data_IF_037412627926
#
_entry.id   IF_037412627926
#
_cell.length_a   1.000
_cell.length_b   1.000
_cell.length_c   1.000
_cell.angle_alpha   90.00
_cell.angle_beta   90.00
_cell.angle_gamma   90.00
#
_symmetry.space_group_name_H-M   'P 1'
#
loop_
_entity.id
_entity.type
_entity.pdbx_description
1 polymer ?
#
# COMPACT_ATOMS: atom_id res chain seq x y z
N UNK A 1 -41.88 14.28 20.03
CA UNK A 1 -41.58 15.00 18.85
C UNK A 1 -40.37 15.87 19.11
N UNK A 2 -39.39 15.40 18.56
CA UNK A 2 -37.71 16.02 18.76
C UNK A 2 -37.41 16.30 17.52
N UNK A 3 -37.54 17.84 17.46
CA UNK A 3 -37.18 18.54 16.51
C UNK A 3 -35.86 18.36 15.88
N UNK A 4 -35.04 18.08 14.97
CA UNK A 4 -34.00 17.88 14.58
C UNK A 4 -33.32 19.46 14.49
N UNK A 5 -31.94 19.97 14.47
CA UNK A 5 -31.62 21.27 14.41
C UNK A 5 -30.97 21.31 13.00
N UNK A 6 -31.89 22.32 12.47
CA UNK A 6 -31.37 22.37 11.06
C UNK A 6 -30.22 23.88 11.14
N UNK A 7 -29.21 22.79 10.51
CA UNK A 7 -27.46 23.15 10.31
C UNK A 7 -27.91 24.23 9.04
N UNK A 8 -27.67 25.20 9.61
CA UNK A 8 -28.00 26.45 8.46
C UNK A 8 -26.73 26.61 7.87
N UNK A 9 -26.36 26.04 6.66
CA UNK A 9 -24.97 26.99 6.16
C UNK A 9 -24.84 28.51 5.86
N UNK A 10 -24.18 29.14 6.35
CA UNK A 10 -24.04 30.24 6.06
C UNK A 10 -23.71 30.71 4.47
N UNK A 11 -25.10 31.32 4.21
CA UNK A 11 -24.95 32.11 2.44
C UNK A 11 -23.95 32.89 2.60
N UNK A 12 -23.00 32.10 1.87
CA UNK A 12 -21.72 32.68 1.75
C UNK A 12 -22.11 33.90 0.39
N UNK A 13 -22.08 35.10 0.83
CA UNK A 13 -22.01 36.38 -0.89
C UNK A 13 -21.45 36.03 -1.73
N UNK A 14 -22.02 36.00 -2.90
CA UNK A 14 -21.28 35.77 -4.41
C UNK A 14 -20.25 36.83 -4.46
N UNK A 15 -20.09 37.50 -3.78
CA UNK A 15 -18.82 38.88 -3.61
C UNK A 15 -17.98 38.34 -2.87
N UNK A 16 -18.10 38.00 -1.66
CA UNK A 16 -16.83 37.08 -0.76
C UNK A 16 -16.35 36.15 -1.89
N UNK A 17 -16.85 35.12 -2.33
CA UNK A 17 -16.98 34.15 -3.01
C UNK A 17 -15.37 35.05 -4.20
N UNK A 18 -16.02 35.95 -5.17
CA UNK A 18 -15.11 36.79 -5.96
C UNK A 18 -13.96 37.21 -5.69
N UNK A 19 -14.01 37.80 -4.65
CA UNK A 19 -12.87 38.53 -3.82
C UNK A 19 -12.02 37.53 -3.39
N UNK A 20 -12.57 36.27 -2.87
CA UNK A 20 -10.99 35.55 -2.29
C UNK A 20 -10.50 34.57 -3.98
N UNK A 21 -11.49 34.66 -4.98
CA UNK A 21 -10.95 33.65 -5.91
C UNK A 21 -9.91 34.54 -6.90
N UNK A 22 -10.15 36.16 -6.61
CA UNK A 22 -9.07 37.35 -6.95
C UNK A 22 -7.84 37.56 -6.45
N UNK A 23 -8.18 37.78 -4.53
CA UNK A 23 -6.62 37.60 -4.14
C UNK A 23 -5.96 36.43 -4.15
N UNK A 24 -6.81 34.99 -4.26
CA UNK A 24 -5.95 33.62 -4.30
C UNK A 24 -5.35 33.25 -6.00
N UNK A 25 -5.95 34.68 -7.22
CA UNK A 25 -5.04 34.76 -8.66
C UNK A 25 -4.03 35.37 -7.87
N UNK A 26 -3.82 36.67 -7.58
CA UNK A 26 -2.95 37.21 -7.37
C UNK A 26 -1.74 36.72 -6.21
N UNK A 27 -2.26 36.42 -5.50
CA UNK A 27 -1.40 35.19 -4.71
C UNK A 27 -0.41 34.50 -5.29
N UNK A 28 -1.16 33.37 -6.39
CA UNK A 28 -0.87 32.61 -7.19
C UNK A 28 0.30 32.75 -8.34
N UNK A 29 0.07 34.28 -8.68
CA UNK A 29 1.45 34.51 -9.48
C UNK A 29 2.74 34.67 -8.86
N UNK A 30 2.97 34.87 -7.50
CA UNK A 30 3.78 35.09 -6.85
C UNK A 30 4.45 33.55 -6.52
N UNK A 31 3.65 32.61 -6.75
CA UNK A 31 4.10 31.01 -6.39
C UNK A 31 4.95 30.75 -7.46
N UNK A 32 6.16 30.89 -7.09
CA UNK A 32 7.17 30.67 -7.51
C UNK A 32 8.26 29.51 -6.96
N UNK A 33 8.39 28.18 -7.54
CA UNK A 33 9.36 27.21 -7.22
C UNK A 33 10.80 27.77 -7.49
N UNK A 34 11.72 26.98 -6.27
CA UNK A 34 13.09 27.50 -6.68
C UNK A 34 13.34 26.17 -7.67
N UNK A 35 12.94 26.05 -8.67
CA UNK A 35 13.70 25.41 -9.81
C UNK A 35 15.12 25.59 -10.02
N UNK A 36 15.84 24.56 -10.03
CA UNK A 36 17.46 24.51 -10.18
C UNK A 36 18.22 25.10 -11.41
N UNK A 37 17.07 25.65 -12.23
CA UNK A 37 17.23 26.02 -13.56
C UNK A 37 18.53 26.77 -13.82
N UNK A 38 18.99 27.19 -12.72
CA UNK A 38 20.10 28.04 -12.69
C UNK A 38 21.29 27.55 -12.21
N UNK A 39 21.14 26.55 -11.12
CA UNK A 39 22.35 25.99 -10.89
C UNK A 39 23.97 25.83 -11.10
N UNK A 40 23.87 25.25 -12.62
CA UNK A 40 25.41 25.10 -13.32
C UNK A 40 26.06 26.47 -13.38
N UNK A 41 25.02 27.99 -13.43
CA UNK A 41 24.98 29.15 -14.09
C UNK A 41 25.54 29.96 -12.60
N UNK A 42 24.35 29.73 -11.52
CA UNK A 42 24.73 29.92 -10.08
C UNK A 42 25.59 29.79 -9.45
N UNK A 43 26.07 28.43 -9.73
CA UNK A 43 27.52 27.92 -8.91
C UNK A 43 28.78 28.58 -9.35
N UNK A 44 28.72 29.11 -10.90
CA UNK A 44 30.57 29.70 -11.24
C UNK A 44 29.98 31.68 -11.02
N UNK A 45 28.84 31.93 -10.93
CA UNK A 45 28.75 33.31 -10.83
C UNK A 45 28.24 33.85 -8.99
N UNK A 46 28.19 32.70 -7.97
CA UNK A 46 27.56 32.97 -6.97
C UNK A 46 26.45 34.10 -6.98
N UNK A 47 25.36 33.92 -7.87
CA UNK A 47 24.70 35.00 -7.87
C UNK A 47 23.36 34.12 -7.10
N UNK A 48 22.07 34.52 -6.25
CA UNK A 48 21.41 34.13 -6.08
C UNK A 48 20.41 33.10 -6.77
N UNK A 49 19.65 31.87 -6.31
CA UNK A 49 18.81 31.29 -7.52
C UNK A 49 17.63 32.36 -7.86
N UNK A 50 17.43 32.54 -8.89
CA UNK A 50 16.28 33.14 -9.70
C UNK A 50 14.74 32.22 -9.24
N UNK A 51 13.97 32.85 -8.59
CA UNK A 51 12.63 32.01 -8.53
C UNK A 51 11.87 31.75 -10.04
N UNK A 52 11.73 30.85 -10.46
CA UNK A 52 10.79 30.54 -11.99
C UNK A 52 9.16 30.11 -11.48
N UNK A 53 7.74 30.29 -12.43
CA UNK A 53 7.51 29.57 -12.72
C UNK A 53 7.15 28.28 -13.27
N UNK A 54 7.55 27.22 -13.10
CA UNK A 54 7.38 26.20 -13.99
C UNK A 54 6.34 26.07 -14.88
N UNK A 55 5.79 26.70 -15.35
CA UNK A 55 4.59 26.82 -16.46
C UNK A 55 5.69 28.45 -17.44
N UNK A 56 6.05 29.20 -16.81
CA UNK A 56 7.09 29.79 -17.67
C UNK A 56 8.19 29.31 -18.60
N UNK A 57 9.12 28.46 -17.92
CA UNK A 57 10.35 27.66 -17.89
C UNK A 57 10.14 26.65 -18.93
N UNK A 58 8.86 26.16 -19.29
CA UNK A 58 8.11 25.19 -20.71
C UNK A 58 7.58 26.13 -21.27
N UNK A 59 7.44 27.14 -21.29
CA UNK A 59 6.79 27.93 -22.16
C UNK A 59 8.27 28.46 -23.22
N UNK A 60 9.13 28.48 -22.65
CA UNK A 60 10.71 28.99 -23.61
C UNK A 60 10.94 28.04 -24.40
N UNK A 61 11.03 28.76 -26.01
CA UNK A 61 11.24 28.01 -27.16
C UNK A 61 12.79 27.22 -27.40
N UNK A 62 13.45 26.56 -25.78
CA UNK A 62 14.64 25.54 -26.48
C UNK A 62 14.37 24.66 -25.23
N UNK A 63 14.85 23.54 -25.31
CA UNK A 63 14.75 22.67 -24.60
C UNK A 63 15.36 22.47 -23.41
N UNK A 64 15.11 22.71 -22.09
CA UNK A 64 15.65 23.15 -21.05
C UNK A 64 16.00 21.60 -20.34
N UNK A 65 17.42 21.99 -20.35
CA UNK A 65 18.87 20.65 -19.98
C UNK A 65 18.30 21.42 -18.18
N UNK A 66 18.51 19.72 -17.47
CA UNK A 66 18.52 19.39 -16.19
C UNK A 66 20.17 19.57 -15.49
N UNK A 67 20.47 19.92 -14.51
CA UNK A 67 21.31 20.02 -13.56
C UNK A 67 22.03 18.74 -13.71
N UNK A 68 23.72 18.83 -13.28
CA UNK A 68 24.23 17.41 -13.47
C UNK A 68 24.00 16.80 -12.21
N UNK A 69 23.58 17.08 -11.18
CA UNK A 69 23.27 16.32 -10.27
C UNK A 69 22.22 15.60 -10.28
N UNK A 70 21.54 15.35 -11.57
CA UNK A 70 20.51 14.25 -12.33
C UNK A 70 21.23 13.52 -13.20
N UNK A 71 22.40 13.76 -13.54
CA UNK A 71 22.69 12.63 -14.66
C UNK A 71 22.38 11.25 -14.17
N UNK A 72 22.44 10.28 -15.05
CA UNK A 72 22.40 8.90 -14.99
C UNK A 72 20.99 8.46 -15.04
N UNK A 73 20.33 7.12 -14.60
CA UNK A 73 19.09 6.51 -14.66
C UNK A 73 18.75 6.60 -13.06
N UNK A 74 19.81 6.72 -12.37
CA UNK A 74 19.65 6.51 -10.86
C UNK A 74 18.87 7.46 -10.48
N UNK A 75 18.89 8.82 -10.98
CA UNK A 75 18.64 10.12 -10.38
C UNK A 75 17.31 10.50 -10.84
N UNK A 76 16.86 9.63 -12.05
CA UNK A 76 15.13 9.52 -12.71
C UNK A 76 14.17 10.00 -11.51
N UNK A 77 14.15 9.16 -9.95
CA UNK A 77 13.09 9.17 -9.05
C UNK A 77 13.55 10.41 -8.58
N UNK A 78 14.60 10.56 -8.53
CA UNK A 78 15.00 11.92 -7.60
C UNK A 78 14.47 13.41 -8.20
N UNK A 79 15.02 13.25 -9.76
CA UNK A 79 14.30 14.60 -10.30
C UNK A 79 12.82 14.31 -11.11
N UNK A 80 11.86 13.50 -10.72
CA UNK A 80 10.42 13.57 -10.67
C UNK A 80 10.05 13.77 -9.76
N UNK A 81 10.57 13.87 -8.37
CA UNK A 81 10.14 14.18 -6.86
C UNK A 81 10.58 15.49 -7.08
N UNK A 82 11.55 15.77 -7.54
CA UNK A 82 12.07 17.55 -7.56
C UNK A 82 10.86 18.01 -8.05
N UNK A 83 10.37 17.58 -9.37
CA UNK A 83 9.94 18.46 -10.62
C UNK A 83 8.16 18.34 -9.46
N UNK A 84 7.84 17.33 -8.95
CA UNK A 84 6.52 17.37 -8.32
C UNK A 84 6.56 18.41 -7.25
N UNK A 85 7.54 18.50 -6.57
CA UNK A 85 7.43 19.53 -5.45
C UNK A 85 7.58 20.59 -6.02
N UNK A 86 8.40 21.27 -7.38
CA UNK A 86 8.01 22.37 -7.98
C UNK A 86 6.92 22.83 -8.32
N UNK A 87 5.93 21.43 -8.96
CA UNK A 87 4.56 22.08 -9.20
C UNK A 87 3.79 22.33 -7.99
N UNK A 88 3.95 21.47 -6.73
CA UNK A 88 3.32 21.79 -5.57
C UNK A 88 3.27 23.14 -5.17
N UNK A 89 4.92 23.88 -5.53
CA UNK A 89 4.95 24.87 -5.25
C UNK A 89 4.46 26.17 -6.17
N UNK A 90 4.05 25.62 -7.14
CA UNK A 90 3.71 26.70 -7.87
C UNK A 90 1.72 26.80 -7.86
N UNK A 91 1.44 25.51 -7.02
CA UNK A 91 -0.14 25.30 -6.88
C UNK A 91 -0.74 24.40 -7.72
N UNK A 92 -0.07 23.62 -8.25
CA UNK A 92 -1.11 21.85 -8.37
C UNK A 92 0.10 20.51 -8.77
N UNK A 93 -0.53 19.74 -8.22
CA UNK A 93 -0.50 18.42 -8.23
C UNK A 93 0.40 17.59 -9.59
N UNK A 94 1.62 17.18 -9.81
CA UNK A 94 1.96 16.37 -10.85
C UNK A 94 1.87 14.95 -10.55
N UNK A 95 1.50 14.20 -11.12
CA UNK A 95 1.05 12.34 -11.73
C UNK A 95 1.98 11.93 -12.74
N UNK A 96 2.83 11.06 -12.19
CA UNK A 96 3.21 10.08 -13.55
C UNK A 96 2.56 8.96 -14.39
N UNK A 97 2.19 9.30 -15.43
CA UNK A 97 1.71 8.27 -16.23
C UNK A 97 1.68 7.09 -17.12
N UNK A 98 3.22 7.48 -17.67
CA UNK A 98 4.02 7.01 -18.04
C UNK A 98 5.90 6.89 -17.67
N UNK A 99 6.24 6.27 -17.71
CA UNK A 99 7.66 6.03 -17.09
C UNK A 99 8.11 4.79 -17.26
N UNK A 100 8.94 4.54 -18.55
CA UNK A 100 9.53 3.58 -19.14
C UNK A 100 11.42 3.92 -19.13
N UNK A 101 11.76 2.90 -18.56
CA UNK A 101 13.46 2.44 -17.99
C UNK A 101 13.90 2.27 -19.47
N UNK A 102 13.23 1.64 -20.65
CA UNK A 102 13.98 1.11 -22.08
C UNK A 102 12.62 1.56 -22.73
N UNK A 103 13.19 1.91 -24.32
CA UNK A 103 12.49 1.71 -25.08
C UNK A 103 11.55 0.29 -24.95
N UNK A 104 10.47 0.14 -25.20
CA UNK A 104 9.46 -0.43 -25.66
C UNK A 104 9.46 -0.97 -26.64
N UNK A 105 10.01 -2.23 -27.40
CA UNK A 105 10.03 -3.02 -28.82
C UNK A 105 10.61 -1.71 -30.18
N UNK A 106 11.90 -2.24 -29.98
CA UNK A 106 12.68 -2.10 -31.25
C UNK A 106 12.53 -0.58 -32.13
N UNK A 107 11.85 -0.08 -31.46
CA UNK A 107 11.57 1.80 -32.71
C UNK A 107 12.80 2.66 -31.89
N UNK A 108 13.54 2.79 -32.19
CA UNK A 108 14.65 3.35 -31.57
C UNK A 108 14.16 5.17 -32.57
N UNK A 109 13.35 5.80 -31.87
CA UNK A 109 12.77 7.16 -32.03
C UNK A 109 14.10 8.06 -32.30
N UNK A 110 14.63 8.50 -33.27
CA UNK A 110 15.64 9.35 -33.53
C UNK A 110 15.03 10.76 -33.70
N UNK A 111 15.53 11.76 -32.74
CA UNK A 111 14.68 12.70 -32.97
C UNK A 111 15.33 13.64 -34.04
N UNK A 112 14.75 14.10 -35.00
CA UNK A 112 14.35 14.41 -35.93
C UNK A 112 15.53 15.72 -35.88
N UNK A 113 15.79 16.51 -34.91
CA UNK A 113 16.72 17.74 -34.84
C UNK A 113 18.22 17.60 -34.26
N UNK A 114 18.14 16.34 -32.89
CA UNK A 114 19.20 16.57 -32.36
C UNK A 114 20.03 14.85 -32.75
N UNK A 115 19.88 13.90 -33.41
CA UNK A 115 20.25 13.15 -33.65
C UNK A 115 20.28 12.36 -32.57
N UNK A 116 19.95 12.44 -31.24
CA UNK A 116 20.14 11.27 -29.96
C UNK A 116 19.42 10.54 -29.66
N UNK A 117 19.85 9.39 -29.17
CA UNK A 117 18.98 8.05 -28.80
C UNK A 117 18.70 8.49 -27.46
N UNK A 118 17.68 8.53 -27.58
CA UNK A 118 16.64 8.41 -26.01
C UNK A 118 16.77 7.11 -25.38
N UNK A 119 17.08 6.84 -24.01
CA UNK A 119 16.98 5.99 -23.47
C UNK A 119 16.30 6.14 -21.94
N UNK A 120 15.58 6.79 -21.66
CA UNK A 120 14.45 7.03 -20.86
C UNK A 120 13.30 8.14 -20.96
N UNK A 121 12.34 8.11 -20.78
CA UNK A 121 11.61 8.60 -20.94
C UNK A 121 10.09 8.48 -19.38
N UNK A 122 9.91 9.87 -18.78
CA UNK A 122 8.42 10.23 -18.08
C UNK A 122 8.19 11.33 -18.84
N UNK A 123 6.26 10.92 -18.63
CA UNK A 123 5.45 11.62 -18.87
C UNK A 123 4.84 12.39 -17.51
N UNK A 124 4.49 13.73 -16.65
CA UNK A 124 4.04 13.98 -16.15
C UNK A 124 2.70 14.76 -15.89
N UNK A 125 1.43 14.68 -15.67
CA UNK A 125 1.05 15.88 -15.78
C UNK A 125 -0.06 16.32 -14.87
N UNK A 126 -0.86 17.22 -15.36
CA UNK A 126 -1.47 17.91 -13.75
C UNK A 126 -2.47 16.63 -13.37
N UNK A 127 -2.67 17.21 -11.63
CA UNK A 127 -3.58 15.45 -11.20
C UNK A 127 -5.34 15.75 -12.13
N UNK A 128 -5.34 17.11 -12.24
CA UNK A 128 -6.82 17.55 -12.90
C UNK A 128 -6.54 17.36 -14.34
N UNK A 129 -5.81 16.75 -14.76
CA UNK A 129 -5.42 16.23 -16.65
C UNK A 129 -5.83 15.18 -16.74
N UNK A 130 -6.70 14.50 -16.10
CA UNK A 130 -7.52 13.62 -16.20
C UNK A 130 -9.05 13.79 -15.89
N UNK A 131 -9.75 13.23 -17.03
CA UNK A 131 -11.12 12.67 -16.86
C UNK A 131 -11.21 12.12 -15.55
N UNK A 132 -12.43 12.60 -14.88
CA UNK A 132 -12.90 11.51 -13.92
C UNK A 132 -13.82 10.57 -14.97
N UNK A 133 -13.00 9.17 -14.87
CA UNK A 133 -13.99 8.21 -15.31
C UNK A 133 -14.88 7.38 -14.35
N UNK A 134 -15.79 7.57 -14.23
CA UNK A 134 -15.98 6.64 -12.65
C UNK A 134 -16.64 5.53 -13.24
N UNK A 135 -15.77 4.92 -12.82
CA UNK A 135 -15.57 3.55 -12.64
C UNK A 135 -16.92 2.47 -13.58
N UNK A 136 -17.34 2.33 -14.62
CA UNK A 136 -18.10 1.38 -15.33
C UNK A 136 -19.07 0.55 -14.53
N UNK A 137 -19.85 0.32 -14.35
CA UNK A 137 -21.10 -0.29 -13.65
C UNK A 137 -20.21 -1.83 -13.77
N UNK A 138 -19.34 -2.35 -14.66
CA UNK A 138 -19.12 -3.73 -15.48
C UNK A 138 -17.43 -2.95 -14.59
N UNK A 139 -16.82 -2.13 -14.42
CA UNK A 139 -15.57 -2.71 -13.74
C UNK A 139 -15.79 -2.33 -11.88
N UNK A 140 -16.71 -1.77 -11.42
CA UNK A 140 -17.28 -1.76 -10.19
C UNK A 140 -17.74 -3.39 -10.03
N UNK A 141 -18.40 -3.79 -10.84
CA UNK A 141 -18.99 -5.26 -10.92
C UNK A 141 -17.67 -6.16 -10.67
N UNK A 142 -16.79 -6.03 -11.57
CA UNK A 142 -15.41 -6.54 -11.92
C UNK A 142 -14.28 -6.23 -10.24
N UNK A 143 -14.62 -5.25 -9.83
CA UNK A 143 -14.11 -4.92 -8.95
C UNK A 143 -14.27 -5.59 -7.55
N UNK A 144 -15.85 -5.60 -7.51
CA UNK A 144 -16.87 -6.61 -6.55
C UNK A 144 -17.07 -8.08 -7.02
N UNK A 145 -16.47 -8.68 -8.09
CA UNK A 145 -16.81 -9.88 -8.81
C UNK A 145 -15.57 -10.67 -9.36
N UNK A 146 -14.55 -9.91 -8.77
CA UNK A 146 -13.28 -10.14 -8.51
C UNK A 146 -13.18 -10.92 -6.91
N UNK A 147 -14.39 -10.56 -6.20
CA UNK A 147 -14.95 -10.09 -4.80
C UNK A 147 -16.11 -11.19 -4.49
N UNK A 148 -16.71 -11.95 -5.62
CA UNK A 148 -18.12 -12.51 -5.76
C UNK A 148 -18.46 -13.22 -7.21
N UNK A 149 -17.68 -14.63 -7.11
CA UNK A 149 -18.59 -15.33 -8.06
C UNK A 149 -19.73 -16.50 -6.84
N UNK A 150 -20.75 -16.58 -6.43
CA UNK A 150 -21.48 -17.74 -6.05
C UNK A 150 -22.91 -16.73 -6.03
N UNK A 151 -23.70 -17.51 -7.51
CA UNK A 151 -24.97 -16.91 -7.56
C UNK A 151 -26.23 -17.61 -6.62
N UNK A 152 -27.05 -16.48 -5.94
CA UNK A 152 -27.88 -16.53 -4.73
C UNK A 152 -28.38 -15.67 -5.23
N UNK A 153 -30.12 -16.09 -5.83
CA UNK A 153 -31.20 -15.57 -6.03
C UNK A 153 -31.90 -15.62 -4.15
N UNK A 154 -32.29 -14.45 -4.24
CA UNK A 154 -33.73 -14.12 -3.24
C UNK A 154 -33.04 -13.72 -1.61
N UNK A 155 -32.92 -12.51 -1.52
CA UNK A 155 -33.73 -12.23 0.18
C UNK A 155 -34.09 -11.00 0.01
N UNK A 156 -35.10 -10.59 0.37
CA UNK A 156 -35.90 -9.34 0.60
C UNK A 156 -35.81 -8.88 2.42
N UNK A 157 -35.25 -7.28 1.73
CA UNK A 157 -35.01 -6.45 2.93
C UNK A 157 -34.22 -6.31 3.64
N UNK A 158 -33.53 -5.30 3.21
CA UNK A 158 -32.00 -4.58 3.97
C UNK A 158 -32.41 -3.36 3.72
N UNK A 159 -32.98 -2.31 4.33
CA UNK A 159 -32.94 -0.92 4.51
C UNK A 159 -31.61 -0.19 4.49
N UNK A 160 -31.08 1.01 2.89
CA UNK A 160 -30.71 2.27 3.23
C UNK A 160 -29.44 2.42 3.56
N UNK A 161 -28.48 1.82 3.44
CA UNK A 161 -27.78 2.56 3.65
C UNK A 161 -27.04 3.55 2.63
N UNK A 162 -27.45 4.73 3.44
CA UNK A 162 -26.66 5.92 2.41
C UNK A 162 -25.33 5.99 2.08
N UNK A 163 -25.41 5.66 0.47
CA UNK A 163 -24.03 5.35 0.24
C UNK A 163 -23.49 6.83 -0.47
N UNK A 164 -22.42 7.12 0.65
CA UNK A 164 -21.46 8.28 0.79
C UNK A 164 -21.25 8.71 -0.35
N UNK A 165 -21.69 9.75 -1.18
CA UNK A 165 -21.23 10.38 -2.23
C UNK A 165 -19.29 11.04 -2.02
N UNK A 166 -18.87 10.19 -2.49
CA UNK A 166 -17.53 10.60 -2.59
C UNK A 166 -17.52 11.33 -3.45
N UNK A 167 -17.04 12.99 -3.38
CA UNK A 167 -16.83 14.11 -4.40
C UNK A 167 -15.68 13.78 -4.87
N UNK A 168 -15.68 13.38 -6.45
CA UNK A 168 -14.66 13.84 -6.82
C UNK A 168 -14.04 14.23 -7.47
N UNK A 169 -12.58 14.47 -7.05
CA UNK A 169 -11.40 15.88 -6.87
C UNK A 169 -11.34 15.86 -8.81
N UNK A 170 -11.56 15.14 -9.86
CA UNK A 170 -11.51 15.05 -11.08
C UNK A 170 -12.53 15.78 -11.97
N UNK A 171 -12.06 16.33 -13.43
CA UNK A 171 -13.29 17.12 -13.75
C UNK A 171 -14.00 15.75 -14.65
N UNK A 172 -15.33 15.94 -14.72
CA UNK A 172 -16.29 14.71 -15.23
C UNK A 172 -15.85 14.91 -17.09
N UNK A 173 -16.26 16.42 -17.39
CA UNK A 173 -16.32 17.00 -18.61
C UNK A 173 -15.17 17.27 -19.05
N UNK A 174 -14.22 16.74 -20.43
CA UNK A 174 -13.69 17.22 -20.99
C UNK A 174 -12.66 18.61 -21.08
N UNK A 175 -14.02 19.96 -21.27
CA UNK A 175 -13.43 20.83 -21.10
C UNK A 175 -12.97 21.45 -19.76
N UNK A 176 -13.12 20.94 -18.88
CA UNK A 176 -12.33 21.24 -17.48
C UNK A 176 -11.10 20.66 -17.33
N UNK A 177 -10.91 20.07 -18.25
CA UNK A 177 -9.56 18.86 -18.26
C UNK A 177 -8.39 19.33 -18.02
N UNK A 178 -7.67 19.59 -17.71
CA UNK A 178 -5.95 20.77 -17.36
C UNK A 178 -5.33 19.76 -18.52
N UNK A 179 -4.66 21.19 -19.15
CA UNK A 179 -4.01 20.26 -20.15
C UNK A 179 -2.75 20.07 -20.74
N UNK A 180 -2.39 20.66 -19.02
CA UNK A 180 -0.62 20.94 -18.56
C UNK A 180 0.04 19.40 -19.24
N UNK A 181 1.01 19.19 -19.98
CA UNK A 181 1.61 18.08 -19.91
C UNK A 181 3.42 18.13 -19.78
N UNK A 182 3.62 17.68 -19.03
CA UNK A 182 5.30 17.88 -18.94
C UNK A 182 5.42 16.89 -19.34
N UNK A 183 6.98 16.61 -20.35
CA UNK A 183 7.70 15.36 -21.03
C UNK A 183 9.06 15.36 -20.66
N UNK A 184 9.47 14.73 -19.75
CA UNK A 184 11.15 14.89 -19.68
C UNK A 184 11.71 13.78 -20.52
N UNK A 185 13.07 13.35 -20.86
CA UNK A 185 13.77 12.21 -21.13
C UNK A 185 15.63 12.09 -21.10
N UNK A 186 16.03 11.05 -21.12
CA UNK A 186 17.15 10.92 -20.75
C UNK A 186 17.75 10.70 -22.59
N UNK A 187 18.99 11.31 -22.42
CA UNK A 187 20.11 10.81 -23.20
C UNK A 187 20.68 10.12 -23.03
N UNK A 188 21.14 9.11 -24.61
CA UNK A 188 21.96 8.38 -23.77
C UNK A 188 23.05 7.99 -23.04
N UNK A 189 23.67 7.22 -22.45
CA UNK A 189 24.80 7.24 -21.80
C UNK A 189 26.06 7.41 -22.75
N UNK A 190 25.82 6.92 -24.17
CA UNK A 190 26.68 6.86 -24.94
C UNK A 190 27.05 7.56 -25.94
N UNK A 191 26.14 8.79 -25.95
CA UNK A 191 25.74 10.31 -26.98
C UNK A 191 27.19 10.82 -26.42
N UNK A 192 27.88 11.36 -27.78
CA UNK A 192 29.04 12.65 -27.74
C UNK A 192 29.19 13.48 -26.85
N UNK A 193 27.63 13.81 -26.78
CA UNK A 193 27.26 15.15 -26.33
C UNK A 193 26.15 15.16 -25.15
N UNK A 194 26.22 15.77 -23.61
CA UNK A 194 25.68 15.70 -22.69
C UNK A 194 25.35 13.89 -22.26
N UNK A 195 25.82 13.15 -22.72
CA UNK A 195 25.40 11.89 -22.20
C UNK A 195 25.13 11.57 -20.94
N UNK A 196 23.87 10.93 -20.54
CA UNK A 196 22.90 10.41 -19.35
C UNK A 196 22.15 11.68 -18.95
N UNK A 197 22.38 12.94 -19.46
CA UNK A 197 21.68 14.59 -18.99
C UNK A 197 20.50 14.13 -19.42
N UNK A 198 19.45 14.62 -18.42
CA UNK A 198 17.90 14.72 -18.73
C UNK A 198 17.32 15.90 -19.30
N UNK A 199 16.65 15.92 -20.03
CA UNK A 199 16.25 17.24 -20.91
C UNK A 199 14.03 17.55 -20.68
N UNK A 200 13.77 18.30 -20.59
CA UNK A 200 12.31 18.53 -20.96
C UNK A 200 12.23 18.68 -22.63
N UNK A 201 11.36 17.77 -22.75
CA UNK A 201 10.43 18.07 -24.24
C UNK A 201 9.89 19.13 -24.83
N UNK A 202 10.28 19.51 -25.61
CA UNK A 202 9.75 21.12 -25.86
C UNK A 202 8.57 20.81 -26.69
N UNK A 203 7.15 21.82 -26.73
CA UNK A 203 6.00 22.14 -27.44
C UNK A 203 5.93 21.63 -28.45
N UNK A 204 7.14 22.62 -29.42
CA UNK A 204 6.86 22.68 -30.96
C UNK A 204 7.61 21.69 -31.95
N UNK A 205 8.58 20.11 -31.03
CA UNK A 205 8.80 19.13 -31.13
C UNK A 205 7.68 18.18 -30.83
N UNK A 206 6.97 17.99 -29.77
CA UNK A 206 5.86 17.19 -29.58
C UNK A 206 4.74 18.16 -29.07
N UNK A 207 3.66 17.81 -30.10
CA UNK A 207 2.50 18.05 -29.87
C UNK A 207 1.68 17.70 -28.56
N UNK A 208 2.33 16.80 -27.76
CA UNK A 208 2.06 16.29 -26.42
C UNK A 208 2.53 17.04 -25.41
N UNK A 209 3.74 17.68 -25.02
CA UNK A 209 4.09 18.86 -24.41
C UNK A 209 2.90 20.01 -24.06
N UNK A 210 2.22 20.33 -23.19
CA UNK A 210 1.97 21.92 -23.09
C UNK A 210 2.06 22.58 -21.68
N UNK A 211 2.49 23.75 -21.58
CA UNK A 211 3.02 24.33 -20.24
C UNK A 211 1.77 25.10 -19.96
N UNK A 212 0.99 25.30 -20.63
CA UNK A 212 -0.01 25.71 -20.36
C UNK A 212 -0.94 25.08 -19.39
N UNK A 213 -1.19 25.48 -17.91
CA UNK A 213 -2.15 24.90 -16.72
C UNK A 213 -3.18 26.01 -16.93
N UNK A 214 -4.24 25.47 -17.18
CA UNK A 214 -5.59 26.05 -17.16
C UNK A 214 -6.66 25.15 -16.83
N UNK A 215 -7.85 25.44 -16.51
CA UNK A 215 -9.45 24.28 -16.43
C UNK A 215 -9.72 24.27 -14.86
N UNK A 216 -8.63 24.40 -14.49
CA UNK A 216 -8.60 24.63 -12.57
C UNK A 216 -8.18 25.90 -11.79
N UNK A 217 -8.68 26.17 -10.44
CA UNK A 217 -7.59 27.47 -9.70
C UNK A 217 -6.42 26.62 -9.15
N UNK A 218 -5.22 27.40 -9.04
CA UNK A 218 -4.07 26.86 -8.28
C UNK A 218 -3.86 27.29 -6.98
N UNK A 219 -4.40 26.20 -6.03
CA UNK A 219 -4.34 26.15 -4.65
C UNK A 219 -2.83 26.75 -4.20
N UNK A 220 -2.66 27.15 -2.56
CA UNK A 220 -1.70 26.90 -1.83
C UNK A 220 -1.03 26.26 -1.69
N UNK A 221 0.59 26.23 -1.99
CA UNK A 221 0.85 24.72 -1.49
C UNK A 221 0.80 23.95 -0.51
N UNK A 222 0.07 24.55 0.79
CA UNK A 222 -0.58 23.90 1.83
C UNK A 222 -1.77 23.66 1.84
N UNK A 223 -2.56 23.88 1.02
CA UNK A 223 -3.87 22.96 0.67
C UNK A 223 -3.56 21.90 -0.59
N UNK A 224 -2.50 21.44 -1.34
CA UNK A 224 -2.17 20.63 -2.14
C UNK A 224 -1.90 19.41 -0.90
N UNK A 225 -2.46 18.66 -1.59
CA UNK A 225 -1.72 16.96 -0.94
C UNK A 225 -0.69 16.56 -1.47
N UNK A 226 0.19 16.59 -0.46
CA UNK A 226 1.69 16.29 -0.83
C UNK A 226 1.73 14.33 -0.42
N UNK A 227 2.24 13.60 -1.66
CA UNK A 227 2.25 12.22 -1.42
C UNK A 227 4.01 12.19 -0.08
N UNK A 228 3.72 10.42 0.29
CA UNK A 228 5.20 10.44 0.98
C UNK A 228 6.35 10.21 0.04
N UNK A 229 5.54 9.62 -0.96
CA UNK A 229 7.19 9.30 -2.12
C UNK A 229 8.00 10.60 -2.29
N UNK A 230 6.78 12.00 -2.50
CA UNK A 230 7.70 13.60 -2.58
C UNK A 230 8.53 13.47 -1.20
N UNK A 231 8.33 12.75 -0.03
CA UNK A 231 9.40 13.31 1.48
C UNK A 231 10.90 13.23 1.23
N UNK A 232 11.71 14.05 1.58
CA UNK A 232 13.06 14.24 1.20
C UNK A 232 13.74 12.91 2.41
N UNK A 233 14.35 12.17 2.40
CA UNK A 233 15.37 11.82 3.27
C UNK A 233 15.54 12.37 4.65
N UNK A 234 15.57 13.40 4.24
CA UNK A 234 15.87 14.42 5.61
C UNK A 234 14.90 14.33 6.35
N UNK A 235 13.59 14.79 5.70
CA UNK A 235 12.24 14.52 6.49
C UNK A 235 11.88 13.60 6.77
N UNK A 236 12.40 12.64 6.21
CA UNK A 236 11.97 10.85 6.87
C UNK A 236 12.38 10.76 8.18
N UNK A 237 13.79 11.10 7.99
CA UNK A 237 14.93 11.06 9.25
C UNK A 237 14.04 11.67 10.47
N UNK A 238 13.80 13.10 10.10
CA UNK A 238 13.24 13.89 11.13
C UNK A 238 11.83 13.25 11.58
N UNK A 239 11.23 12.64 10.77
CA UNK A 239 9.78 12.04 11.12
C UNK A 239 10.74 10.75 12.36
N UNK A 240 11.18 10.13 11.44
CA UNK A 240 11.90 8.92 12.69
C UNK A 240 12.62 9.46 14.02
N UNK A 241 13.56 10.34 14.21
CA UNK A 241 13.66 11.12 15.34
C UNK A 241 12.67 11.13 16.26
N UNK A 242 11.25 12.06 15.28
CA UNK A 242 10.39 12.56 16.22
C UNK A 242 9.58 11.21 16.54
N UNK A 243 9.27 10.03 16.31
CA UNK A 243 9.13 8.88 16.50
C UNK A 243 9.36 8.14 17.54
N UNK A 244 10.86 8.28 17.87
CA UNK A 244 11.76 7.93 18.72
C UNK A 244 11.74 8.38 19.93
N UNK A 245 11.04 9.69 19.86
CA UNK A 245 10.90 11.30 20.96
C UNK A 245 9.90 10.68 21.10
N UNK A 246 9.04 9.83 20.60
CA UNK A 246 7.05 10.17 21.43
C UNK A 246 6.58 11.26 21.05
N UNK A 247 6.90 12.01 20.18
CA UNK A 247 6.07 13.07 19.97
C UNK A 247 4.85 12.57 18.87
N UNK A 248 3.77 13.06 19.17
CA UNK A 248 2.45 13.04 18.48
C UNK A 248 2.42 12.88 17.16
N UNK A 249 1.77 12.09 15.87
CA UNK A 249 1.95 12.85 14.79
C UNK A 249 1.63 14.12 14.30
N UNK A 250 0.55 14.13 14.80
CA UNK A 250 0.16 15.95 14.32
C UNK A 250 1.26 16.29 15.15
N UNK A 251 1.85 16.59 16.00
CA UNK A 251 3.09 17.61 16.23
C UNK A 251 3.71 17.23 15.28
N UNK A 252 4.54 15.93 14.79
CA UNK A 252 5.96 15.91 13.66
C UNK A 252 5.28 16.49 12.28
N UNK A 253 4.44 16.18 11.84
CA UNK A 253 3.16 17.21 10.80
C UNK A 253 3.66 18.59 11.13
N UNK A 254 2.96 19.30 11.88
CA UNK A 254 2.86 20.65 12.20
C UNK A 254 4.87 20.73 12.13
N UNK A 255 5.47 20.08 12.52
CA UNK A 255 7.14 20.51 12.60
C UNK A 255 7.61 20.32 11.19
N UNK A 256 7.26 18.99 10.84
CA UNK A 256 7.80 18.83 9.33
C UNK A 256 7.47 20.07 8.30
N UNK A 257 6.12 20.68 8.40
CA UNK A 257 5.55 21.54 7.88
C UNK A 257 6.06 23.46 8.18
N UNK A 258 6.74 23.09 9.22
CA UNK A 258 7.63 24.57 9.40
C UNK A 258 8.59 24.13 8.99
N UNK A 259 9.29 23.26 8.71
CA UNK A 259 10.72 23.09 8.39
C UNK A 259 10.90 22.94 6.78
N UNK A 260 10.03 22.61 6.81
CA UNK A 260 9.85 22.42 4.91
C UNK A 260 10.36 23.98 4.16
N UNK A 261 11.07 23.83 3.35
CA UNK A 261 11.25 25.12 2.76
C UNK A 261 10.35 25.34 1.68
N UNK A 262 9.73 24.44 1.24
CA UNK A 262 8.62 25.01 -0.09
C UNK A 262 7.33 24.75 0.51
N UNK A 263 6.91 24.72 1.66
CA UNK A 263 5.61 24.91 2.15
C UNK A 263 4.85 23.84 2.35
N UNK A 264 5.94 22.41 2.39
CA UNK A 264 5.15 21.23 2.01
C UNK A 264 4.29 20.71 3.53
N UNK A 265 3.17 20.15 3.34
CA UNK A 265 2.11 19.94 4.38
C UNK A 265 1.94 18.71 4.38
N UNK A 266 2.22 18.17 5.46
CA UNK A 266 2.13 16.42 5.68
C UNK A 266 0.69 16.67 6.19
N UNK A 267 -0.15 15.25 6.57
CA UNK A 267 -1.22 14.85 7.31
C UNK A 267 -0.73 14.11 8.51
N UNK A 268 -1.14 14.16 9.55
CA UNK A 268 -0.89 12.82 10.59
C UNK A 268 -1.29 11.51 10.35
N UNK A 269 -1.88 11.22 9.25
CA UNK A 269 -2.15 10.13 9.33
C UNK A 269 -1.04 9.37 7.95
N UNK A 270 -0.29 10.35 7.08
CA UNK A 270 0.51 9.81 6.55
C UNK A 270 1.57 9.74 7.60
N UNK A 271 2.02 10.53 8.75
CA UNK A 271 3.19 10.96 9.41
C UNK A 271 3.07 9.21 10.28
N UNK A 272 1.59 8.79 10.72
CA UNK A 272 1.46 7.82 11.65
C UNK A 272 1.63 6.18 10.68
N UNK A 273 1.60 6.30 9.49
CA UNK A 273 1.96 5.32 8.06
C UNK A 273 3.81 5.18 8.11
N UNK A 274 3.87 6.40 7.49
CA UNK A 274 5.40 6.27 7.73
C UNK A 274 6.17 5.87 9.67
N UNK A 275 5.57 6.23 10.11
CA UNK A 275 6.21 5.70 11.61
C UNK A 275 5.84 4.27 12.31
N UNK A 276 4.74 3.86 11.89
CA UNK A 276 4.45 2.22 11.39
C UNK A 276 5.39 1.29 10.13
N UNK A 277 5.40 1.88 9.44
CA UNK A 277 6.86 1.33 7.88
C UNK A 277 8.33 1.18 8.86
N UNK A 278 8.46 2.37 9.13
CA UNK A 278 10.02 2.41 10.29
C UNK A 278 10.01 2.06 11.25
N UNK A 279 8.72 1.75 12.15
CA UNK A 279 8.77 0.82 13.14
C UNK A 279 9.11 -0.12 12.82
N UNK A 280 8.82 -0.88 11.73
CA UNK A 280 8.93 -1.52 10.83
C UNK A 280 9.99 -2.36 10.55
N UNK A 281 10.77 -1.60 9.79
CA UNK A 281 11.95 -1.35 8.95
C UNK A 281 13.02 -1.45 9.85
N UNK A 282 12.60 -0.77 11.15
CA UNK A 282 14.12 -0.59 12.27
C UNK A 282 14.76 -2.07 12.89
N UNK A 283 14.24 -3.30 12.54
CA UNK A 283 15.52 -4.14 13.26
C UNK A 283 16.10 -4.79 11.39
N UNK A 284 17.04 -4.35 11.28
CA UNK A 284 17.99 -4.86 10.26
C UNK A 284 18.18 -5.94 10.44
N UNK A 285 18.32 -6.81 9.71
CA UNK A 285 18.61 -8.47 9.77
C UNK A 285 17.76 -9.36 10.40
N UNK A 286 16.32 -9.31 10.70
CA UNK A 286 15.19 -10.34 11.01
C UNK A 286 14.27 -10.30 9.78
N UNK A 287 13.72 -11.81 9.85
CA UNK A 287 13.02 -12.13 8.70
C UNK A 287 11.46 -11.07 9.51
N UNK A 288 10.60 -11.08 8.15
CA UNK A 288 9.59 -10.75 8.49
C UNK A 288 8.46 -11.76 9.32
N UNK A 289 9.15 -13.18 9.70
CA UNK A 289 8.63 -14.47 10.12
C UNK A 289 9.47 -14.14 11.88
N UNK A 290 10.48 -13.68 11.60
CA UNK A 290 11.06 -13.84 13.12
C UNK A 290 10.32 -12.46 13.72
N UNK A 291 10.08 -10.93 12.82
CA UNK A 291 9.28 -10.23 13.82
C UNK A 291 8.53 -10.60 13.75
N UNK A 292 7.20 -11.60 13.25
CA UNK A 292 5.97 -11.86 13.96
C UNK A 292 6.43 -12.33 15.16
N UNK A 293 6.92 -13.84 15.29
CA UNK A 293 6.99 -14.55 16.22
C UNK A 293 7.76 -13.24 17.60
N UNK A 294 8.60 -12.29 17.45
CA UNK A 294 8.87 -11.93 17.97
C UNK A 294 8.22 -11.03 19.03
N UNK A 295 6.77 -10.07 18.15
CA UNK A 295 6.21 -9.46 18.35
C UNK A 295 5.16 -10.67 19.55
N UNK A 296 4.36 -11.52 19.07
CA UNK A 296 3.70 -12.09 19.78
C UNK A 296 4.22 -13.13 21.14
N UNK A 297 5.71 -13.17 20.65
CA UNK A 297 6.45 -13.98 22.41
C UNK A 297 6.30 -12.66 23.46
N UNK A 298 6.61 -11.39 22.95
CA UNK A 298 6.41 -10.39 24.12
C UNK A 298 5.22 -10.39 24.86
N UNK A 299 4.38 -10.92 24.13
CA UNK A 299 2.46 -10.67 24.41
C UNK A 299 2.37 -11.80 25.79
N UNK A 300 1.71 -11.43 27.01
CA UNK A 300 1.60 -12.52 27.23
C UNK A 300 -0.18 -12.61 27.85
N UNK A 301 -0.77 -12.04 26.63
CA UNK A 301 -2.51 -11.42 26.52
C UNK A 301 -3.17 -12.72 24.87
N UNK A 302 -1.85 -13.01 24.42
CA UNK A 302 -2.24 -13.95 23.63
C UNK A 302 -1.54 -15.43 23.57
N UNK A 303 -2.81 -15.88 22.95
CA UNK A 303 -1.85 -17.48 23.16
C UNK A 303 -1.63 -17.67 21.16
N UNK A 304 -0.25 -18.15 21.06
CA UNK A 304 -0.20 -18.30 19.46
C UNK A 304 0.75 -20.32 19.57
N UNK A 305 0.34 -20.25 18.41
CA UNK A 305 1.04 -21.01 17.70
C UNK A 305 1.77 -21.71 16.25
N UNK A 306 3.12 -21.87 15.75
CA UNK A 306 3.32 -22.10 14.81
C UNK A 306 3.82 -22.96 14.58
N UNK A 307 3.88 -23.64 13.07
CA UNK A 307 4.17 -24.65 12.35
C UNK A 307 5.37 -24.44 11.48
N UNK A 308 6.49 -24.57 11.97
CA UNK A 308 8.13 -24.15 11.00
C UNK A 308 8.21 -25.63 10.05
N UNK A 309 9.05 -25.15 8.76
CA UNK A 309 9.61 -26.75 7.65
C UNK A 309 11.16 -26.56 7.75
N UNK A 310 11.83 -27.48 8.32
CA UNK A 310 12.95 -27.72 7.50
C UNK A 310 13.50 -29.29 6.85
N UNK A 311 14.49 -28.98 6.12
CA UNK A 311 14.42 -30.32 5.81
C UNK A 311 15.15 -31.45 5.88
N UNK A 312 15.83 -30.74 7.02
CA UNK A 312 16.87 -31.95 8.32
C UNK A 312 15.81 -31.69 9.12
N UNK A 313 14.97 -31.63 9.86
CA UNK A 313 14.25 -31.73 10.83
C UNK A 313 12.69 -32.62 10.59
N UNK A 314 12.56 -32.03 9.61
CA UNK A 314 10.76 -31.86 9.51
C UNK A 314 9.99 -30.77 9.58
N UNK A 315 8.61 -31.30 10.30
CA UNK A 315 7.63 -29.91 11.37
C UNK A 315 7.65 -29.74 12.07
N UNK A 316 8.20 -28.55 12.71
CA UNK A 316 8.01 -28.70 14.02
C UNK A 316 7.11 -27.51 14.40
N UNK A 317 6.17 -27.90 15.56
CA UNK A 317 5.12 -27.57 15.80
C UNK A 317 5.24 -26.71 17.07
N UNK A 318 5.24 -25.66 17.48
CA UNK A 318 5.38 -25.28 18.60
C UNK A 318 4.30 -24.31 19.67
N UNK A 319 4.18 -24.29 20.65
CA UNK A 319 3.26 -23.38 20.84
C UNK A 319 3.52 -22.34 21.58
N UNK A 320 3.11 -21.34 22.85
CA UNK A 320 3.34 -20.06 23.50
C UNK A 320 3.78 -20.36 24.60
N UNK A 321 3.11 -21.66 25.14
CA UNK A 321 3.70 -22.67 26.70
C UNK A 321 4.94 -23.51 25.99
N UNK A 322 5.95 -22.41 26.32
CA UNK A 322 7.56 -23.17 26.18
C UNK A 322 7.83 -24.28 25.99
N UNK A 323 7.21 -24.80 27.18
CA UNK A 323 7.24 -26.45 27.48
C UNK A 323 6.60 -27.61 26.58
N UNK A 324 5.62 -27.14 25.44
CA UNK A 324 4.62 -27.87 24.27
C UNK A 324 5.71 -27.52 23.25
N UNK A 325 6.35 -28.15 22.87
CA UNK A 325 6.79 -28.84 21.36
C UNK A 325 6.38 -29.87 20.91
N UNK A 326 5.88 -29.93 20.38
CA UNK A 326 5.84 -31.28 19.53
C UNK A 326 6.17 -31.62 18.00
N UNK A 327 7.15 -32.30 18.03
CA UNK A 327 8.01 -32.53 16.69
C UNK A 327 7.34 -33.42 16.16
N UNK A 328 6.76 -33.31 14.89
CA UNK A 328 5.83 -34.07 13.72
C UNK A 328 6.78 -34.03 13.23
N UNK A 329 7.58 -35.57 12.87
CA UNK A 329 8.59 -36.17 12.23
C UNK A 329 7.97 -36.82 10.96
N UNK A 330 7.65 -35.94 9.57
CA UNK A 330 7.47 -36.27 8.52
C UNK A 330 8.08 -37.54 8.08
N UNK A 331 7.30 -38.00 7.30
CA UNK A 331 8.28 -39.29 6.89
C UNK A 331 8.84 -38.54 5.31
N UNK A 332 10.42 -38.70 4.90
CA UNK A 332 10.39 -38.01 3.86
C UNK A 332 9.87 -38.91 2.21
N UNK A 333 9.45 -40.10 2.48
CA UNK A 333 8.57 -40.25 1.31
C UNK A 333 7.03 -39.62 1.12
N UNK A 334 6.59 -38.86 2.09
CA UNK A 334 5.41 -38.40 1.96
C UNK A 334 4.88 -37.11 0.53
N UNK A 335 4.28 -37.16 -0.26
CA UNK A 335 4.11 -36.10 -1.35
C UNK A 335 3.78 -34.92 -0.99
N UNK A 336 3.66 -34.96 0.31
CA UNK A 336 3.55 -33.41 0.79
C UNK A 336 5.15 -33.03 1.02
N UNK A 337 5.82 -33.78 1.90
CA UNK A 337 7.46 -33.17 1.55
C UNK A 337 7.91 -32.61 0.59
N UNK A 338 7.60 -33.38 -0.63
CA UNK A 338 8.27 -32.92 -1.76
C UNK A 338 8.07 -31.18 -1.92
N UNK A 339 6.60 -30.88 -1.83
CA UNK A 339 6.40 -29.68 -1.83
C UNK A 339 6.85 -28.64 -0.77
N UNK A 340 6.62 -28.91 0.27
CA UNK A 340 7.77 -27.86 1.27
C UNK A 340 8.62 -28.45 1.18
N UNK A 341 9.70 -28.88 0.64
CA UNK A 341 11.37 -29.18 0.18
C UNK A 341 10.53 -27.66 -1.05
N UNK A 342 10.24 -27.74 -1.82
CA UNK A 342 9.74 -26.69 -3.37
C UNK A 342 9.74 -25.67 -2.51
N UNK A 343 8.30 -25.42 -1.24
CA UNK A 343 8.67 -23.73 -0.92
C UNK A 343 9.99 -23.46 -0.06
N UNK A 344 10.13 -24.55 0.54
CA UNK A 344 11.73 -23.72 1.45
C UNK A 344 12.54 -23.54 0.24
N UNK A 345 13.13 -24.13 -0.65
CA UNK A 345 13.64 -23.46 -1.98
C UNK A 345 13.66 -22.19 -2.70
N UNK A 346 12.09 -22.21 -3.19
CA UNK A 346 11.48 -21.34 -3.98
C UNK A 346 11.90 -19.74 -2.79
N UNK A 347 11.75 -20.11 -1.53
CA UNK A 347 12.31 -19.08 -0.39
C UNK A 347 13.27 -18.48 -0.41
N UNK A 348 14.11 -19.28 -1.06
CA UNK A 348 15.77 -19.07 -1.16
C UNK A 348 16.38 -19.59 -0.23
N UNK A 349 15.83 -20.04 0.78
CA UNK A 349 16.27 -20.94 2.34
C UNK A 349 17.30 -21.62 2.78
N UNK A 350 18.62 -21.81 3.18
CA UNK A 350 19.66 -22.77 3.15
C UNK A 350 20.05 -23.35 4.34
N UNK A 351 20.35 -24.80 4.45
CA UNK A 351 20.91 -25.18 5.44
C UNK A 351 19.70 -25.14 6.45
N UNK A 352 20.04 -24.47 7.61
CA UNK A 352 19.33 -24.80 8.88
C UNK A 352 17.90 -23.92 9.14
N UNK A 353 17.85 -22.80 8.23
CA UNK A 353 17.11 -21.38 8.51
C UNK A 353 15.45 -22.41 7.96
N UNK A 354 14.72 -21.95 8.98
CA UNK A 354 13.28 -22.70 8.93
C UNK A 354 12.43 -21.63 8.20
N UNK A 355 11.18 -22.62 7.61
CA UNK A 355 10.29 -21.94 6.76
C UNK A 355 8.93 -22.04 7.81
N UNK A 356 8.39 -20.71 8.03
CA UNK A 356 7.51 -20.59 8.53
C UNK A 356 5.67 -20.74 7.76
N UNK A 357 5.34 -21.62 8.03
CA UNK A 357 4.37 -22.42 6.87
C UNK A 357 3.09 -22.09 7.72
N UNK A 358 2.62 -22.29 9.23
CA UNK A 358 1.39 -22.03 9.33
C UNK A 358 1.53 -20.78 10.95
N UNK A 359 1.19 -19.39 11.50
CA UNK A 359 1.12 -18.97 12.13
C UNK A 359 -0.72 -18.59 12.90
N UNK A 360 -0.75 -18.86 13.72
CA UNK A 360 -2.12 -19.25 14.46
C UNK A 360 -2.11 -18.27 15.63
N UNK A 361 -2.96 -17.63 16.24
CA UNK A 361 -3.09 -16.87 17.21
C UNK A 361 -4.60 -16.64 17.76
N UNK A 362 -4.74 -16.23 18.96
CA UNK A 362 -6.16 -15.87 19.38
C UNK A 362 -5.93 -14.68 21.00
N UNK A 363 -6.42 -14.34 21.46
CA UNK A 363 -6.23 -13.51 22.56
C UNK A 363 -6.56 -14.65 23.71
N UNK A 364 -6.31 -14.49 24.88
CA UNK A 364 -6.58 -15.24 26.16
C UNK A 364 -8.17 -14.98 26.78
N UNK A 365 -9.03 -14.38 26.32
CA UNK A 365 -9.90 -13.85 26.32
C UNK A 365 -11.22 -14.65 25.48
N UNK A 366 -10.26 -14.45 23.89
CA UNK A 366 -11.10 -15.19 23.02
C UNK A 366 -11.19 -16.47 23.13
N UNK A 367 -10.10 -17.04 22.99
CA UNK A 367 -9.70 -18.66 23.84
C UNK A 367 -10.91 -19.13 24.92
N UNK A 368 -10.80 -18.05 26.07
CA UNK A 368 -11.57 -18.52 27.14
C UNK A 368 -13.03 -18.52 26.92
N UNK A 369 -13.36 -18.10 26.05
CA UNK A 369 -14.66 -17.75 25.82
C UNK A 369 -15.05 -19.05 24.70
N UNK A 370 -14.47 -19.36 23.83
CA UNK A 370 -14.28 -20.72 23.03
C UNK A 370 -14.31 -21.69 23.78
N UNK A 371 -13.73 -21.82 25.40
CA UNK A 371 -14.00 -23.16 26.43
C UNK A 371 -15.16 -23.25 26.56
N UNK A 372 -15.92 -21.80 26.89
CA UNK A 372 -17.43 -22.11 26.84
C UNK A 372 -18.40 -22.60 26.25
N UNK A 373 -18.37 -21.99 24.71
CA UNK A 373 -19.23 -22.47 23.48
C UNK A 373 -18.30 -22.42 22.49
N UNK A 374 -18.01 -23.80 22.71
CA UNK A 374 -17.10 -24.61 21.65
C UNK A 374 -18.15 -25.31 20.36
N UNK A 375 -19.45 -24.96 20.62
CA UNK A 375 -20.36 -26.00 19.81
C UNK A 375 -20.49 -25.55 18.78
N UNK A 376 -20.24 -24.42 17.63
CA UNK A 376 -20.12 -24.26 16.74
C UNK A 376 -19.21 -23.10 16.13
N UNK A 377 -18.35 -23.73 15.15
CA UNK A 377 -17.59 -22.77 14.70
C UNK A 377 -17.37 -22.38 13.22
N UNK A 378 -17.53 -21.02 12.66
CA UNK A 378 -17.60 -20.73 11.42
C UNK A 378 -16.43 -20.79 11.03
N UNK A 379 -15.50 -20.83 10.19
CA UNK A 379 -14.06 -20.35 9.36
C UNK A 379 -14.37 -20.07 7.72
N UNK A 380 -13.66 -18.67 7.94
CA UNK A 380 -13.38 -17.87 6.69
C UNK A 380 -12.52 -17.80 5.92
N UNK A 381 -11.62 -17.51 4.79
CA UNK A 381 -10.45 -17.28 4.14
C UNK A 381 -10.35 -15.78 3.39
N UNK A 382 -9.90 -14.67 3.92
CA UNK A 382 -9.89 -13.37 3.75
C UNK A 382 -8.98 -13.56 3.11
N UNK A 383 -8.50 -12.78 2.01
CA UNK A 383 -7.51 -12.37 0.97
C UNK A 383 -6.93 -10.88 0.94
N UNK A 384 -5.90 -10.58 0.63
CA UNK A 384 -5.54 -9.01 0.81
C UNK A 384 -5.13 -8.14 1.75
N UNK A 385 -5.50 -9.17 3.16
CA UNK A 385 -5.33 -8.43 4.08
C UNK A 385 -4.08 -8.30 4.00
N UNK A 386 -2.96 -8.28 3.87
CA UNK A 386 -1.37 -7.57 3.92
C UNK A 386 -0.71 -7.40 2.74
N UNK A 387 0.32 -6.78 2.99
CA UNK A 387 1.12 -6.34 1.53
C UNK A 387 1.64 -7.46 0.81
N UNK A 388 2.06 -8.90 1.33
CA UNK A 388 2.87 -9.96 0.97
C UNK A 388 1.57 -10.40 0.41
N UNK A 389 -0.05 -10.23 0.67
CA UNK A 389 -1.07 -11.28 -0.47
C UNK A 389 -1.08 -12.49 0.79
N UNK A 390 -1.04 -12.70 1.77
CA UNK A 390 -0.93 -14.03 2.14
C UNK A 390 -2.85 -13.93 2.51
N UNK A 391 -3.04 -15.16 2.97
CA UNK A 391 -4.63 -15.47 3.01
C UNK A 391 -4.53 -15.47 4.86
N UNK A 392 -5.83 -14.79 5.43
CA UNK A 392 -6.03 -15.47 6.77
C UNK A 392 -6.81 -16.21 6.93
N UNK A 393 -7.07 -17.20 7.70
CA UNK A 393 -7.67 -17.79 7.84
C UNK A 393 -8.46 -17.60 9.05
N UNK A 394 -9.76 -16.90 9.10
CA UNK A 394 -9.89 -16.46 10.67
C UNK A 394 -11.51 -18.21 10.83
N UNK A 395 -11.59 -17.64 12.00
CA UNK A 395 -12.45 -18.28 12.98
C UNK A 395 -12.88 -17.59 14.19
N UNK A 396 -14.85 -17.80 13.98
CA UNK A 396 -15.73 -17.18 14.48
C UNK A 396 -16.67 -18.40 15.12
N UNK A 397 -16.86 -18.36 16.52
CA UNK A 397 -17.64 -18.77 16.97
C UNK A 397 -19.13 -18.03 17.76
N UNK A 398 -19.78 -18.77 18.45
CA UNK A 398 -21.00 -18.00 18.89
C UNK A 398 -21.60 -18.25 20.14
N UNK A 399 -21.37 -17.00 20.92
CA UNK A 399 -22.03 -17.25 22.57
C UNK A 399 -22.97 -17.95 23.15
N UNK A 400 -23.72 -17.69 24.25
CA UNK A 400 -24.89 -18.56 24.63
C UNK A 400 -25.72 -17.47 24.68
N UNK A 401 -25.47 -16.41 23.85
CA UNK A 401 -26.29 -14.99 24.15
C UNK A 401 -26.70 -14.55 22.64
N UNK A 402 -26.45 -15.53 21.44
CA UNK A 402 -26.34 -15.59 20.00
C UNK A 402 -25.55 -14.73 20.00
N UNK A 403 -24.18 -14.39 20.39
CA UNK A 403 -23.27 -12.89 20.01
C UNK A 403 -21.97 -14.08 19.38
N UNK A 404 -21.67 -13.87 18.07
CA UNK A 404 -20.71 -13.97 17.46
C UNK A 404 -18.75 -13.11 18.15
N UNK A 405 -18.04 -14.02 18.15
CA UNK A 405 -16.65 -13.52 18.60
C UNK A 405 -15.80 -14.10 17.86
N UNK A 406 -14.50 -13.63 17.73
CA UNK A 406 -13.46 -14.55 16.88
C UNK A 406 -12.52 -15.36 18.23
N UNK A 407 -12.37 -16.94 17.45
CA UNK A 407 -11.61 -17.52 18.47
C UNK A 407 -10.56 -18.26 17.89
N UNK A 408 -9.85 -18.02 17.00
CA UNK A 408 -8.96 -17.89 16.41
C UNK A 408 -8.20 -17.17 15.32
N UNK A 409 -7.62 -17.07 14.45
CA UNK A 409 -6.79 -16.23 13.15
C UNK A 409 -5.76 -16.90 13.24
N UNK A 410 -5.10 -17.62 11.69
CA UNK A 410 -4.01 -18.24 11.61
C UNK A 410 -3.48 -18.08 9.65
N UNK A 411 -2.48 -17.16 10.12
CA UNK A 411 -1.12 -17.16 8.45
C UNK A 411 -1.47 -18.36 7.94
N UNK A 412 -1.72 -18.26 6.83
CA UNK A 412 -1.62 -19.68 5.93
C UNK A 412 -0.83 -19.48 4.13
N UNK A 413 -0.05 -20.07 3.88
CA UNK A 413 0.27 -20.31 2.48
C UNK A 413 -0.84 -20.42 1.99
N UNK A 414 -1.03 -19.37 0.81
CA UNK A 414 -2.13 -19.92 -0.63
C UNK A 414 -3.31 -21.09 -0.56
N UNK A 415 -3.67 -20.98 0.40
CA UNK A 415 -4.81 -21.71 0.64
C UNK A 415 -5.34 -22.80 -0.03
N UNK A 416 -3.83 -23.84 0.05
CA UNK A 416 -3.71 -24.85 -0.65
C UNK A 416 -4.10 -25.37 0.58
N UNK A 417 -4.98 -27.15 -0.54
CA UNK A 417 -5.72 -28.12 0.69
C UNK A 417 -5.07 -28.41 1.70
N UNK A 418 -3.74 -29.04 0.99
CA UNK A 418 -2.76 -29.66 2.50
C UNK A 418 -2.76 -28.88 3.57
N UNK A 419 -2.39 -27.45 3.59
CA UNK A 419 -2.41 -25.83 5.51
C UNK A 419 -3.31 -26.59 5.44
N UNK A 420 -4.64 -26.77 4.68
CA UNK A 420 -6.22 -26.95 5.48
C UNK A 420 -5.89 -28.39 6.57
N UNK A 421 -5.37 -29.56 6.06
CA UNK A 421 -5.71 -30.55 6.59
C UNK A 421 -4.76 -30.22 7.62
N UNK A 422 -3.37 -30.00 7.72
CA UNK A 422 -2.50 -29.48 8.85
C UNK A 422 -3.07 -28.52 9.85
N UNK A 423 -3.98 -27.54 9.02
CA UNK A 423 -4.55 -27.11 10.40
C UNK A 423 -5.97 -28.00 11.24
N UNK A 424 -6.70 -28.49 10.55
CA UNK A 424 -7.32 -29.21 11.31
C UNK A 424 -7.24 -30.20 12.03
N UNK A 425 -6.15 -31.11 11.72
CA UNK A 425 -5.32 -32.75 12.15
C UNK A 425 -4.72 -32.15 13.04
N UNK A 426 -3.95 -31.21 13.13
CA UNK A 426 -2.70 -31.17 14.27
C UNK A 426 -2.82 -29.40 15.04
N UNK A 427 -2.98 -28.43 14.05
CA UNK A 427 -3.15 -27.26 14.73
C UNK A 427 -3.82 -26.89 15.49
N UNK A 428 -5.03 -26.87 15.10
CA UNK A 428 -6.71 -26.83 16.02
C UNK A 428 -6.63 -27.68 17.23
N UNK A 429 -6.46 -29.23 17.22
CA UNK A 429 -7.02 -30.01 18.59
C UNK A 429 -5.60 -29.44 19.29
N UNK A 430 -4.24 -29.00 19.01
CA UNK A 430 -3.18 -28.73 19.80
C UNK A 430 -3.63 -27.25 20.57
N UNK A 431 -3.70 -26.20 19.71
CA UNK A 431 -4.47 -24.86 20.03
C UNK A 431 -5.59 -24.75 20.53
N UNK A 432 -6.60 -25.29 20.46
CA UNK A 432 -7.84 -24.99 21.35
C UNK A 432 -7.75 -26.11 22.82
N UNK A 433 -7.18 -27.32 21.87
CA UNK A 433 -6.93 -28.19 23.30
C UNK A 433 -8.15 -29.20 23.29
N UNK A 434 -8.13 -30.69 24.06
CA UNK A 434 -8.63 -31.53 23.68
C UNK A 434 -10.29 -31.30 24.24
N UNK A 435 -10.60 -30.71 25.14
CA UNK A 435 -12.37 -30.27 25.93
C UNK A 435 -12.99 -29.17 24.42
N UNK A 436 -12.15 -28.30 23.43
CA UNK A 436 -12.98 -28.13 22.92
C UNK A 436 -13.10 -28.55 21.98
N UNK A 437 -12.38 -29.42 21.46
CA UNK A 437 -12.17 -30.70 20.22
C UNK A 437 -13.29 -31.08 20.30
N UNK A 438 -13.38 -32.07 21.56
CA UNK A 438 -14.27 -33.13 21.90
C UNK A 438 -15.64 -32.68 21.76
N UNK A 439 -15.52 -30.89 22.48
CA UNK A 439 -17.26 -30.57 22.22
C UNK A 439 -18.13 -29.80 21.30
N UNK A 440 -16.94 -29.83 20.15
CA UNK A 440 -17.02 -29.06 19.08
C UNK A 440 -17.83 -29.71 18.09
N UNK A 441 -19.16 -29.40 17.70
CA UNK A 441 -20.49 -30.40 17.19
C UNK A 441 -20.82 -29.93 15.63
N UNK A 442 -20.24 -28.60 15.24
CA UNK A 442 -20.21 -28.21 14.07
C UNK A 442 -19.20 -27.18 13.58
N UNK A 443 -18.96 -27.54 12.75
CA UNK A 443 -17.91 -26.83 11.84
C UNK A 443 -18.19 -25.78 10.45
N UNK A 444 -18.33 -24.80 10.45
CA UNK A 444 -18.87 -24.26 8.64
C UNK A 444 -17.94 -24.05 7.94
N UNK A 445 -17.88 -24.27 6.71
CA UNK A 445 -16.77 -23.09 6.04
C UNK A 445 -17.50 -22.90 4.45
N UNK A 446 -16.88 -21.73 4.07
CA UNK A 446 -17.38 -21.87 2.34
C UNK A 446 -16.93 -22.80 2.11
N UNK A 447 -17.83 -22.49 0.53
CA UNK A 447 -17.46 -23.87 -0.27
C UNK A 447 -16.19 -24.34 -0.43
N UNK A 448 -15.59 -23.74 -0.65
CA UNK A 448 -13.93 -24.25 -0.53
C UNK A 448 -13.86 -25.83 -0.32
N UNK A 449 -13.73 -26.22 -1.77
CA UNK A 449 -14.14 -27.94 -2.07
C UNK A 449 -12.72 -28.85 -1.23
N UNK A 450 -11.48 -27.49 -0.89
CA UNK A 450 -10.60 -28.12 -0.04
C UNK A 450 -10.50 -27.73 1.42
N UNK A 451 -11.18 -27.00 1.92
CA UNK A 451 -11.78 -26.34 3.45
C UNK A 451 -12.55 -28.06 3.44
N UNK A 452 -13.53 -28.23 3.05
CA UNK A 452 -14.24 -28.81 2.78
C UNK A 452 -14.29 -30.71 2.94
N UNK A 453 -13.22 -31.03 2.62
CA UNK A 453 -12.40 -32.34 2.64
C UNK A 453 -11.46 -32.69 3.09
N UNK A 454 -10.67 -31.02 3.94
CA UNK A 454 -10.29 -31.88 4.96
C UNK A 454 -10.71 -31.43 6.52
N UNK A 455 -11.86 -30.90 6.68
CA UNK A 455 -12.57 -31.16 7.87
C UNK A 455 -13.56 -32.38 8.08
N UNK A 456 -14.24 -32.70 6.62
CA UNK A 456 -14.53 -33.90 6.86
C UNK A 456 -13.78 -35.18 7.11
N UNK A 457 -12.48 -35.38 6.56
CA UNK A 457 -12.12 -36.37 6.58
C UNK A 457 -11.55 -37.07 7.99
N UNK A 458 -11.64 -36.69 8.92
CA UNK A 458 -11.87 -37.37 10.24
C UNK A 458 -11.80 -36.59 11.63
N UNK A 459 -12.69 -35.66 11.67
CA UNK A 459 -13.59 -35.15 12.64
C UNK A 459 -14.47 -36.73 13.84
N UNK A 460 -14.67 -37.46 13.47
CA UNK A 460 -15.13 -38.96 13.72
C UNK A 460 -14.66 -39.83 14.17
N UNK A 461 -13.56 -39.64 13.49
CA UNK A 461 -12.46 -40.59 13.35
C UNK A 461 -11.11 -40.80 15.15
N UNK A 462 -11.47 -39.36 15.15
CA UNK A 462 -10.85 -38.99 16.85
C UNK A 462 -11.43 -39.16 17.87
N UNK A 463 -12.77 -39.26 17.98
CA UNK A 463 -13.48 -39.79 18.86
C UNK A 463 -13.55 -41.23 19.23
N UNK A 464 -13.54 -42.34 18.58
CA UNK A 464 -13.60 -43.36 18.99
C UNK A 464 -11.88 -44.31 18.90
N UNK A 465 -10.43 -43.91 18.59
CA UNK A 465 -9.68 -43.85 18.83
C UNK A 465 -8.65 -43.39 19.92
N UNK A 466 -9.02 -42.70 20.83
CA UNK A 466 -8.75 -41.98 22.39
C UNK A 466 -9.40 -42.54 23.34
N UNK A 467 -10.15 -43.44 22.90
CA UNK A 467 -10.66 -44.39 24.50
C UNK A 467 -10.28 -45.66 24.65
N UNK A 468 -9.22 -45.94 23.54
CA UNK A 468 -8.28 -47.15 23.92
C UNK A 468 -6.97 -46.92 23.03
N UNK A 469 -6.36 -45.93 24.50
CA UNK A 469 -4.46 -46.40 24.65
C UNK A 469 -4.13 -45.80 25.87
#
# INVERSE_FOLDING_TARGET
>A
MTSEPTITVPNLSASRLYSDLQNLHHESLNWQCNLFFDDEINEQTGKPTMKHDLCEVLAREWPFKFPAKYRGLASRTQLVVDLKIAAIQCGFCLFTRNSSANPIDGEVQVHPKTNSMRQAHVSLYCEQGQLHRPMNEQERNAASSADSSVDSEESAGASGCQKYNTSTKKPTEPDYVCPFRLNIYMVSEDAPVDAGRWFVSHINVNKRTCAWHRGHIRLRPSELHNYLTNMSEEEKELAEQCAKLRFSTSSTAALLGSRSAGGLTYQANQISYLSRVVCDIGKHGQSTADRLVSTFSNRTDVCWLMVTFNPEEGLLLQVTAKDRQKLLKLKRNDPEYTKFVKLHSDNKLTGRQKLLLIFMFASAEEIRLLYMHPESISCDVTFGTENTKKQLFDFAAVDGNNKAFNCGRAYIPDGQTWVFWYCFKYCLPVFWGPVVTERLCVMSTDGDNVAQLSASSRLHHQLENHLCE
#
